data_IF_914134809435
#
_entry.id   IF_914134809435
#
_cell.length_a   1.000
_cell.length_b   1.000
_cell.length_c   1.000
_cell.angle_alpha   90.00
_cell.angle_beta   90.00
_cell.angle_gamma   90.00
#
_symmetry.space_group_name_H-M   'P 1'
#
loop_
_entity.id
_entity.type
_entity.pdbx_description
1 polymer ?
#
# COMPACT_ATOMS: atom_id res chain seq x y z
N UNK A 1 -6.65 14.31 -11.55
CA UNK A 1 -7.33 13.47 -10.63
C UNK A 1 -6.67 12.87 -9.35
N UNK A 2 -7.51 13.13 -8.20
CA UNK A 2 -7.18 13.00 -6.84
C UNK A 2 -6.90 11.29 -6.94
N UNK A 3 -6.25 10.49 -6.85
CA UNK A 3 -6.29 9.11 -6.89
C UNK A 3 -6.96 8.68 -5.47
N UNK A 4 -7.72 8.01 -5.46
CA UNK A 4 -8.43 7.68 -3.67
C UNK A 4 -7.40 7.06 -3.21
N UNK A 5 -6.81 7.63 -1.56
CA UNK A 5 -5.78 7.06 -1.70
C UNK A 5 -6.39 7.04 0.35
N UNK A 6 -5.24 5.67 0.51
CA UNK A 6 -5.87 5.59 2.13
C UNK A 6 -5.79 6.62 2.95
N UNK A 7 -6.90 7.36 3.98
CA UNK A 7 -6.52 8.29 4.51
C UNK A 7 -5.10 8.04 5.52
N UNK A 8 -4.54 9.39 6.22
CA UNK A 8 -3.25 9.62 7.10
C UNK A 8 -3.28 9.10 8.40
N UNK A 9 -4.47 9.43 9.06
CA UNK A 9 -4.69 8.53 10.48
C UNK A 9 -4.69 7.22 10.11
N UNK A 10 -5.24 6.69 9.23
CA UNK A 10 -5.61 5.00 8.76
C UNK A 10 -4.28 4.60 9.01
N UNK A 11 -3.57 5.03 8.23
CA UNK A 11 -2.27 4.75 7.69
C UNK A 11 -0.78 4.98 9.19
N UNK A 12 -1.25 5.71 9.64
CA UNK A 12 -0.19 5.81 10.69
C UNK A 12 -0.54 4.59 11.93
N UNK A 13 -1.67 4.40 11.69
CA UNK A 13 -2.48 3.21 13.14
C UNK A 13 -1.87 1.98 12.19
N UNK A 14 -2.07 1.82 10.86
CA UNK A 14 -1.63 0.41 10.08
C UNK A 14 -0.22 0.18 9.84
N UNK A 15 0.65 1.36 8.95
CA UNK A 15 1.94 0.81 9.29
C UNK A 15 3.00 0.37 10.17
N UNK A 16 3.00 0.27 11.89
CA UNK A 16 3.68 0.04 12.58
C UNK A 16 3.31 -1.38 12.30
N UNK A 17 2.24 -1.66 12.06
CA UNK A 17 1.74 -3.58 12.36
C UNK A 17 2.59 -3.97 11.37
N UNK A 18 3.05 -3.35 9.86
CA UNK A 18 4.09 -3.97 9.00
C UNK A 18 4.99 -4.92 9.11
N UNK A 19 5.27 -5.96 8.41
CA UNK A 19 6.20 -6.27 9.35
C UNK A 19 7.62 -5.75 8.39
N UNK A 20 8.80 -5.61 8.78
CA UNK A 20 9.64 -4.81 8.02
C UNK A 20 10.57 -5.51 7.01
N UNK A 21 10.75 -4.68 6.21
CA UNK A 21 11.11 -4.91 4.99
C UNK A 21 12.55 -6.41 4.77
N UNK A 22 12.15 -7.13 3.87
CA UNK A 22 13.74 -7.92 3.55
C UNK A 22 14.50 -7.47 2.92
N UNK A 23 15.55 -7.52 3.41
CA UNK A 23 16.51 -7.32 2.40
C UNK A 23 16.45 -8.27 0.86
N UNK A 24 17.03 -7.49 0.05
CA UNK A 24 16.68 -7.65 -1.19
C UNK A 24 18.65 -7.58 -2.08
N UNK A 25 19.55 -8.99 -1.54
CA UNK A 25 20.70 -8.95 -1.70
C UNK A 25 21.00 -9.28 -3.34
N UNK A 26 19.79 -9.41 -4.07
CA UNK A 26 19.93 -9.64 -5.87
C UNK A 26 19.89 -8.49 -6.13
N UNK A 27 18.92 -7.32 -5.68
CA UNK A 27 18.12 -6.10 -6.24
C UNK A 27 16.92 -6.74 -6.96
N UNK A 28 16.41 -5.99 -8.11
CA UNK A 28 15.09 -6.01 -8.99
C UNK A 28 14.70 -5.04 -8.84
N UNK A 29 13.53 -4.65 -9.62
CA UNK A 29 12.71 -4.28 -9.25
C UNK A 29 12.06 -3.37 -7.93
N UNK A 30 12.17 -1.98 -7.80
CA UNK A 30 11.50 -1.64 -6.09
C UNK A 30 10.36 -1.97 -5.81
N UNK A 31 9.76 -2.34 -4.90
CA UNK A 31 8.34 -2.84 -4.38
C UNK A 31 7.78 -1.62 -4.40
N UNK A 32 6.23 -1.50 -4.86
CA UNK A 32 4.64 -0.68 -4.27
C UNK A 32 5.27 -0.56 -3.43
N UNK A 33 5.25 0.86 -3.21
CA UNK A 33 5.14 1.48 -1.43
C UNK A 33 3.49 0.83 -0.98
N UNK A 34 3.88 -0.01 0.64
CA UNK A 34 2.56 -0.56 0.81
C UNK A 34 1.21 0.03 0.90
N UNK A 35 1.38 1.62 0.99
CA UNK A 35 0.18 2.75 1.41
C UNK A 35 -0.63 2.62 -0.10
N UNK A 36 0.26 2.16 -0.91
CA UNK A 36 -0.47 2.04 -2.42
C UNK A 36 -0.95 1.09 -3.00
N UNK A 37 -0.07 -0.38 -2.47
CA UNK A 37 -0.88 -1.39 -2.71
C UNK A 37 -2.13 -1.24 -2.03
N UNK A 38 -2.14 -1.09 -0.45
CA UNK A 38 -3.65 -0.98 0.32
C UNK A 38 -4.15 -0.02 -0.12
N UNK A 39 -4.36 1.09 -1.03
CA UNK A 39 -5.37 1.46 -1.57
C UNK A 39 -5.63 0.88 -2.92
N UNK A 40 -5.13 0.30 -3.55
CA UNK A 40 -5.29 -0.64 -4.57
C UNK A 40 -6.61 -1.67 -4.55
N UNK A 41 -6.29 -2.35 -3.03
CA UNK A 41 -6.81 -3.73 -2.43
C UNK A 41 -8.06 -3.20 -1.99
N UNK A 42 -8.09 -1.74 -1.50
CA UNK A 42 -9.72 -1.43 -1.03
C UNK A 42 -10.59 -0.62 -2.11
N UNK A 43 -10.07 -0.36 -3.14
CA UNK A 43 -10.52 0.12 -4.63
C UNK A 43 -11.38 -1.65 -5.09
N UNK A 44 -10.22 -2.32 -5.34
CA UNK A 44 -10.89 -3.76 -5.68
C UNK A 44 -12.25 -4.11 -4.50
N UNK A 45 -12.02 -4.17 -3.30
CA UNK A 45 -13.24 -4.35 -2.19
C UNK A 45 -14.09 -3.82 -2.33
N UNK A 46 -14.02 -2.56 -2.66
CA UNK A 46 -15.00 -1.48 -2.89
C UNK A 46 -16.04 -1.77 -4.03
N UNK A 47 -15.37 -2.42 -5.06
CA UNK A 47 -15.99 -2.53 -6.73
C UNK A 47 -15.65 -1.85 -7.46
N UNK A 48 -14.73 -0.52 -7.49
CA UNK A 48 -14.67 0.52 -8.03
C UNK A 48 -13.55 -0.10 -9.04
N UNK A 49 -13.36 -1.30 -9.60
CA UNK A 49 -12.82 -1.16 -10.71
C UNK A 49 -14.34 -2.18 -11.53
N UNK A 50 -14.24 -0.59 -12.60
CA UNK A 50 -15.28 -0.38 -13.48
C UNK A 50 -15.08 0.63 -14.71
#
# INVERSE_FOLDING_TARGET
>A
MATPRVPDELWEIMEPLLPPEKLKPKGGRPRVPDRDCLTGIILVLRGSIL
#
